data_IF_775410796406
#
_entry.id   IF_775410796406
#
_cell.length_a   1.000
_cell.length_b   1.000
_cell.length_c   1.000
_cell.angle_alpha   90.00
_cell.angle_beta   90.00
_cell.angle_gamma   90.00
#
_symmetry.space_group_name_H-M   'P 1'
#
loop_
_entity.id
_entity.type
_entity.pdbx_description
1 polymer ?
#
# COMPACT_ATOMS: atom_id res chain seq x y z
N UNK A 1 6.08 -15.84 15.50
CA UNK A 1 5.82 -14.32 15.29
C UNK A 1 7.10 -14.61 14.18
N UNK A 2 6.46 -14.73 12.64
CA UNK A 2 6.83 -14.92 11.44
C UNK A 2 6.77 -13.40 10.82
N UNK A 3 8.27 -13.10 11.12
CA UNK A 3 8.37 -12.27 9.86
C UNK A 3 8.45 -12.52 8.31
N UNK A 4 7.68 -12.01 7.28
CA UNK A 4 7.80 -12.82 6.17
C UNK A 4 8.49 -11.56 5.46
N UNK A 5 9.73 -12.00 4.83
CA UNK A 5 10.64 -11.43 4.36
C UNK A 5 10.02 -10.13 3.14
N UNK A 6 9.48 -9.07 2.94
CA UNK A 6 9.45 -8.44 2.04
C UNK A 6 11.04 -7.72 2.06
N UNK A 7 11.09 -7.62 0.78
CA UNK A 7 12.76 -7.43 0.21
C UNK A 7 12.68 -5.93 0.13
N UNK A 8 12.28 -5.04 0.85
CA UNK A 8 12.20 -3.31 1.02
C UNK A 8 13.17 -2.98 1.90
N UNK A 9 13.92 -3.20 2.84
CA UNK A 9 14.71 -2.68 3.89
C UNK A 9 15.84 -1.92 2.85
N UNK A 10 15.46 -0.53 2.44
CA UNK A 10 16.29 -0.06 2.24
C UNK A 10 17.12 0.99 3.90
N UNK A 11 18.46 0.16 3.56
CA UNK A 11 19.53 0.65 4.55
C UNK A 11 19.36 2.44 4.58
N UNK A 12 18.65 2.87 5.40
CA UNK A 12 19.01 4.50 5.81
C UNK A 12 20.45 4.50 5.96
N UNK A 13 21.61 5.02 5.20
CA UNK A 13 22.95 5.52 4.70
C UNK A 13 22.77 6.88 3.74
N UNK A 14 22.95 7.95 3.61
CA UNK A 14 22.66 8.63 2.96
C UNK A 14 23.90 8.64 2.29
N UNK A 15 23.33 8.56 0.60
CA UNK A 15 23.59 9.08 -0.65
C UNK A 15 23.21 8.88 -1.30
N UNK A 16 23.08 9.94 -2.30
CA UNK A 16 21.78 10.51 -3.46
C UNK A 16 21.26 9.74 -4.38
N UNK A 17 19.26 9.49 -4.35
CA UNK A 17 19.29 8.53 -5.50
C UNK A 17 19.58 8.81 -7.19
N UNK A 18 19.94 7.65 -7.08
CA UNK A 18 20.20 8.54 -9.08
C UNK A 18 19.76 6.72 -9.45
N UNK A 19 18.69 7.23 -10.34
CA UNK A 19 18.28 6.05 -10.86
C UNK A 19 17.39 4.61 -10.74
N UNK A 20 16.54 4.43 -10.07
CA UNK A 20 15.58 3.55 -10.59
C UNK A 20 14.86 3.65 -11.52
N UNK A 21 15.10 2.75 -12.33
CA UNK A 21 14.29 2.57 -13.92
C UNK A 21 12.57 2.88 -13.15
N UNK A 22 11.83 3.12 -13.49
CA UNK A 22 10.05 3.54 -13.20
C UNK A 22 9.52 2.54 -14.11
N UNK A 23 9.73 1.37 -13.12
CA UNK A 23 8.46 0.19 -13.78
C UNK A 23 7.50 0.50 -13.37
N UNK A 24 6.34 0.64 -13.90
CA UNK A 24 5.23 1.13 -14.10
C UNK A 24 4.60 -0.69 -13.64
N UNK A 25 3.87 -0.22 -12.13
CA UNK A 25 3.93 -1.30 -11.57
C UNK A 25 2.30 -2.81 -11.63
N UNK A 26 1.82 -1.90 -13.11
CA UNK A 26 0.43 -2.49 -13.23
C UNK A 26 0.66 -2.14 -14.87
N UNK A 27 -0.17 -3.08 -15.61
CA UNK A 27 -0.40 -3.08 -17.10
C UNK A 27 -0.91 -2.12 -17.38
N UNK A 28 -1.34 -1.15 -16.77
CA UNK A 28 -2.25 0.33 -16.97
C UNK A 28 -1.39 1.25 -17.04
N UNK A 29 -1.27 2.03 -18.22
CA UNK A 29 -0.32 2.79 -19.10
C UNK A 29 -1.05 4.19 -18.30
N UNK A 30 -2.22 4.76 -18.45
CA UNK A 30 -3.05 5.59 -18.04
C UNK A 30 -3.00 5.94 -16.34
N UNK A 31 -2.47 7.21 -15.98
CA UNK A 31 -2.26 7.33 -14.28
C UNK A 31 -3.47 7.52 -13.83
N UNK A 32 -4.53 8.20 -14.40
CA UNK A 32 -5.77 8.11 -13.78
C UNK A 32 -6.73 6.93 -13.47
N UNK A 33 -6.36 6.05 -14.56
CA UNK A 33 -6.87 4.65 -14.36
C UNK A 33 -6.23 3.97 -12.86
N UNK A 34 -5.00 4.08 -13.23
CA UNK A 34 -3.98 3.64 -12.11
C UNK A 34 -4.30 4.10 -10.25
N UNK A 35 -4.61 5.16 -10.62
CA UNK A 35 -5.12 5.76 -9.10
C UNK A 35 -6.43 5.62 -8.94
N UNK A 36 -7.25 5.48 -10.06
CA UNK A 36 -8.53 4.99 -9.42
C UNK A 36 -8.91 3.35 -8.97
N UNK A 37 -7.62 2.72 -9.73
CA UNK A 37 -8.01 1.52 -9.33
C UNK A 37 -7.62 1.47 -8.16
N UNK A 38 -6.16 1.67 -7.67
CA UNK A 38 -5.49 1.96 -6.66
C UNK A 38 -6.48 2.36 -4.87
N UNK A 39 -7.29 3.62 -5.72
CA UNK A 39 -7.91 3.81 -4.31
C UNK A 39 -8.80 3.09 -4.25
N UNK A 40 -9.62 2.21 -5.18
CA UNK A 40 -10.87 1.21 -5.18
C UNK A 40 -10.44 -0.17 -4.13
N UNK A 41 -9.48 -0.55 -4.91
CA UNK A 41 -9.09 -1.77 -4.22
C UNK A 41 -8.46 -0.93 -2.87
N UNK A 42 -7.61 -0.38 -2.39
CA UNK A 42 -7.42 0.30 -1.28
C UNK A 42 -8.83 -0.10 -0.10
N UNK A 43 -9.97 0.62 -0.50
CA UNK A 43 -11.18 0.89 0.05
C UNK A 43 -11.63 -0.05 0.41
N UNK A 44 -11.39 -1.11 -0.46
CA UNK A 44 -11.85 -2.71 -0.38
C UNK A 44 -11.36 -3.26 0.80
N UNK A 45 -10.32 -3.57 0.95
CA UNK A 45 -9.07 -3.93 1.84
C UNK A 45 -9.45 -3.49 3.19
N UNK A 46 -9.81 -2.09 3.07
CA UNK A 46 -10.18 -1.28 4.42
C UNK A 46 -11.77 -1.43 5.21
N UNK A 47 -12.45 -1.65 4.07
CA UNK A 47 -14.13 -2.30 4.32
C UNK A 47 -13.94 -4.13 4.20
N UNK A 48 -13.31 -4.57 3.68
CA UNK A 48 -13.28 -6.04 4.21
C UNK A 48 -12.65 -6.32 5.63
N UNK A 49 -11.72 -5.27 6.48
CA UNK A 49 -10.88 -5.34 7.61
C UNK A 49 -9.78 -6.34 7.34
N UNK A 50 -9.10 -6.16 6.43
CA UNK A 50 -8.10 -7.00 5.70
C UNK A 50 -6.73 -5.96 5.58
N UNK A 51 -7.21 -4.75 6.08
CA UNK A 51 -5.68 -4.23 6.23
C UNK A 51 -6.63 -2.94 7.20
N UNK A 52 -5.62 -2.10 7.81
CA UNK A 52 -5.89 -0.91 8.92
C UNK A 52 -4.61 0.33 8.11
N UNK A 53 -5.45 1.38 8.05
CA UNK A 53 -4.70 2.47 7.49
C UNK A 53 -3.71 3.08 8.43
N UNK A 54 -3.34 3.64 8.64
CA UNK A 54 -2.61 4.70 9.72
C UNK A 54 -0.37 5.31 8.93
N UNK A 55 -0.68 5.52 9.96
CA UNK A 55 1.08 6.15 9.68
C UNK A 55 2.28 5.25 10.40
N UNK A 56 3.69 5.34 9.98
CA UNK A 56 4.46 4.70 10.59
C UNK A 56 5.74 5.56 10.60
N UNK A 57 6.37 5.04 12.04
CA UNK A 57 7.51 5.92 12.69
C UNK A 57 8.64 4.55 12.99
N UNK A 58 9.50 4.89 14.28
CA UNK A 58 10.66 4.08 14.85
C UNK A 58 9.54 3.19 15.70
N UNK A 59 8.87 3.37 16.02
CA UNK A 59 7.44 2.60 16.76
C UNK A 59 6.99 1.19 16.05
N UNK A 60 7.11 1.89 14.60
CA UNK A 60 5.82 0.89 14.11
C UNK A 60 4.96 1.27 13.64
N UNK A 61 3.49 0.35 13.19
CA UNK A 61 2.46 1.05 12.63
C UNK A 61 1.56 2.05 13.65
N UNK A 62 0.81 3.04 13.24
CA UNK A 62 -0.15 3.48 14.03
C UNK A 62 -1.20 4.11 13.14
N UNK A 63 -2.58 3.05 13.56
CA UNK A 63 -3.34 3.11 13.23
C UNK A 63 -4.19 4.59 13.16
N UNK A 64 -4.29 5.01 12.16
CA UNK A 64 -5.38 6.52 12.62
C UNK A 64 -6.64 6.53 13.05
N UNK A 65 -7.00 7.19 14.01
CA UNK A 65 -8.17 6.61 15.26
C UNK A 65 -9.53 7.12 14.78
N UNK A 66 -9.40 7.27 13.58
CA UNK A 66 -10.83 7.08 12.60
C UNK A 66 -11.30 6.21 12.20
N UNK A 67 -12.89 6.10 11.49
CA UNK A 67 -13.46 5.16 11.19
C UNK A 67 -12.87 4.76 10.07
N UNK A 68 -13.11 3.34 9.51
CA UNK A 68 -12.89 3.14 7.93
C UNK A 68 -13.18 3.99 7.03
N UNK A 69 -14.51 4.49 7.05
CA UNK A 69 -14.73 5.66 5.83
C UNK A 69 -13.89 7.08 5.93
N UNK A 70 -13.86 7.38 6.74
CA UNK A 70 -12.89 8.55 7.35
C UNK A 70 -11.39 8.47 6.56
N UNK A 71 -10.90 7.12 6.76
CA UNK A 71 -9.52 6.77 6.58
C UNK A 71 -9.64 6.50 4.51
N UNK A 72 -10.85 6.13 4.24
CA UNK A 72 -11.22 6.32 2.67
C UNK A 72 -11.36 7.85 2.46
N UNK A 73 -12.19 8.33 2.88
CA UNK A 73 -12.00 9.91 2.49
C UNK A 73 -10.58 10.75 2.37
N UNK A 74 -9.65 10.39 3.17
CA UNK A 74 -8.92 10.95 3.55
C UNK A 74 -7.72 10.20 2.35
N UNK A 75 -7.61 9.34 2.16
CA UNK A 75 -6.85 8.53 0.84
C UNK A 75 -7.60 9.24 -0.26
N UNK A 76 -8.64 8.95 -0.70
CA UNK A 76 -9.10 9.45 -1.78
C UNK A 76 -8.82 11.00 -2.06
N UNK A 77 -9.17 11.60 -0.73
CA UNK A 77 -9.22 13.19 -1.05
C UNK A 77 -7.40 13.51 -1.86
N UNK A 78 -6.38 13.23 -0.53
CA UNK A 78 -4.84 13.28 -0.56
C UNK A 78 -4.46 13.18 -1.64
N UNK A 79 -4.76 11.29 -2.58
CA UNK A 79 -4.89 10.71 -4.20
C UNK A 79 -5.02 11.87 -5.18
N UNK A 80 -6.44 12.46 -5.14
CA UNK A 80 -6.82 13.19 -6.08
C UNK A 80 -6.37 14.70 -6.34
N UNK A 81 -6.13 15.71 -4.82
CA UNK A 81 -5.50 16.79 -4.43
C UNK A 81 -4.15 16.97 -4.70
N UNK A 82 -3.72 16.22 -3.81
CA UNK A 82 -2.05 16.13 -4.17
C UNK A 82 -0.87 15.56 -5.44
N UNK A 83 -1.75 14.75 -6.07
CA UNK A 83 -1.33 13.78 -6.70
C UNK A 83 -1.98 13.75 -8.29
N UNK A 84 -2.56 14.93 -9.33
CA UNK A 84 -3.56 14.95 -9.82
C UNK A 84 -2.72 14.19 -10.93
N UNK A 85 -1.47 14.41 -11.48
CA UNK A 85 -0.83 14.04 -12.76
C UNK A 85 -0.07 12.19 -12.66
N UNK A 86 0.49 11.96 -11.34
CA UNK A 86 1.01 11.33 -11.38
C UNK A 86 1.17 10.39 -9.85
N UNK A 87 0.79 9.20 -9.78
CA UNK A 87 0.80 8.30 -8.09
C UNK A 87 2.26 8.22 -7.90
N UNK A 88 2.47 9.38 -6.40
CA UNK A 88 3.32 9.49 -5.44
C UNK A 88 3.70 8.09 -5.61
N UNK A 89 5.66 8.44 -5.03
CA UNK A 89 6.35 7.63 -4.53
C UNK A 89 5.57 6.70 -3.11
N UNK A 90 5.50 5.59 -3.09
CA UNK A 90 5.47 4.87 -2.10
C UNK A 90 5.62 4.90 -0.66
N UNK A 91 4.18 5.02 -0.50
CA UNK A 91 4.35 5.55 1.51
C UNK A 91 3.91 7.45 1.07
N UNK A 92 3.52 7.58 0.31
CA UNK A 92 2.81 9.19 0.55
C UNK A 92 1.55 9.66 1.11
N UNK A 93 0.51 9.01 0.48
CA UNK A 93 -0.72 8.71 0.80
C UNK A 93 -1.16 8.11 2.25
N UNK A 94 -0.84 6.86 2.26
CA UNK A 94 -0.79 6.05 3.68
C UNK A 94 -0.29 4.83 3.44
N UNK A 95 0.24 4.29 5.16
CA UNK A 95 0.50 2.96 5.00
C UNK A 95 -0.30 2.12 5.55
N UNK A 96 -0.34 0.69 4.91
CA UNK A 96 -1.31 -0.30 5.24
C UNK A 96 -0.93 -1.85 5.71
N UNK A 97 -1.22 -2.08 7.22
CA UNK A 97 -0.83 -2.87 7.90
C UNK A 97 -2.00 -3.91 7.89
N UNK A 98 -1.57 -5.37 7.63
CA UNK A 98 -2.15 -6.19 7.17
C UNK A 98 -3.03 -6.80 8.55
N UNK A 99 -4.39 -7.09 8.82
CA UNK A 99 -5.04 -7.83 9.93
C UNK A 99 -4.55 -9.26 9.94
N UNK A 100 -5.25 -10.15 10.79
CA UNK A 100 -5.38 -11.64 10.72
C UNK A 100 -5.75 -11.90 9.74
N UNK A 101 -7.04 -11.57 9.86
CA UNK A 101 -7.89 -11.65 8.62
C UNK A 101 -7.44 -11.49 7.15
N UNK A 102 -6.88 -10.58 6.87
CA UNK A 102 -6.15 -10.17 5.58
C UNK A 102 -4.63 -11.01 5.36
N UNK A 103 -4.08 -11.32 6.40
CA UNK A 103 -2.90 -11.99 6.92
C UNK A 103 -3.37 -13.55 6.49
N UNK A 104 -4.45 -14.08 6.64
CA UNK A 104 -5.08 -15.17 6.04
C UNK A 104 -5.21 -15.84 4.33
N UNK A 105 -5.56 -14.41 3.98
CA UNK A 105 -6.24 -14.08 2.64
C UNK A 105 -4.65 -14.19 2.11
N UNK A 106 -3.88 -13.73 2.35
CA UNK A 106 -2.88 -13.16 1.35
C UNK A 106 -1.35 -15.28 1.70
N UNK A 107 -1.44 -15.51 2.34
CA UNK A 107 -1.72 -17.15 2.70
C UNK A 107 -2.07 -17.89 1.71
N UNK A 108 -3.32 -18.01 1.71
CA UNK A 108 -4.02 -18.72 0.91
C UNK A 108 -3.38 -18.22 -0.75
N UNK A 109 -3.53 -17.01 -1.13
CA UNK A 109 -3.36 -16.78 -2.30
C UNK A 109 -1.22 -17.30 -2.57
N UNK A 110 -0.34 -16.69 -1.55
CA UNK A 110 0.65 -17.49 -1.95
C UNK A 110 0.85 -18.92 -1.79
N UNK A 111 0.24 -19.85 -1.02
CA UNK A 111 0.23 -21.07 -1.14
C UNK A 111 -0.38 -21.80 -2.68
N UNK A 112 -1.28 -20.82 -3.39
CA UNK A 112 -2.03 -21.01 -4.67
C UNK A 112 -0.80 -21.25 -5.93
N UNK A 113 -0.21 -19.19 -5.83
CA UNK A 113 1.18 -19.33 -6.68
C UNK A 113 1.92 -20.32 -6.64
N UNK A 114 1.96 -20.70 -5.51
CA UNK A 114 3.59 -21.86 -5.22
C UNK A 114 3.37 -23.30 -5.71
N UNK A 115 1.80 -23.42 -6.38
CA UNK A 115 1.36 -24.69 -7.33
C UNK A 115 1.59 -24.62 -8.31
N UNK A 116 2.08 -23.13 -9.02
CA UNK A 116 1.37 -22.82 -10.66
C UNK A 116 3.09 -22.65 -10.87
N UNK A 117 3.99 -22.89 -10.31
CA UNK A 117 5.42 -22.60 -10.46
C UNK A 117 5.57 -24.67 -10.99
#
# INVERSE_FOLDING_TARGET
MVAVRAPVIAHFRGTGWMGLPKQKPCGIADSIQRRTLTIGLTAELLMEGQMIAGDVDEQGHHPWPHSTGDAIERITRTGLTEWPDDFPTPRAIVWLANTEAGNRVGREVLAREAQTE
#
